data_IF_213037156577
#
_entry.id   IF_213037156577
#
_cell.length_a   1.000
_cell.length_b   1.000
_cell.length_c   1.000
_cell.angle_alpha   90.00
_cell.angle_beta   90.00
_cell.angle_gamma   90.00
#
_symmetry.space_group_name_H-M   'P 1'
#
loop_
_entity.id
_entity.type
_entity.pdbx_description
1 polymer ?
#
# COMPACT_ATOMS: atom_id res chain seq x y z
N UNK A 1 29.16 -14.94 -2.51
CA UNK A 1 28.99 -13.86 -1.57
C UNK A 1 29.11 -13.17 -2.53
N UNK A 2 27.85 -11.92 -2.67
CA UNK A 2 28.17 -10.53 -3.25
C UNK A 2 28.30 -9.58 -2.41
N UNK A 3 29.06 -9.07 -2.47
CA UNK A 3 29.20 -7.57 -2.29
C UNK A 3 29.02 -7.10 -0.58
N UNK A 4 29.14 -7.91 0.53
CA UNK A 4 28.99 -7.45 1.24
C UNK A 4 27.36 -7.13 1.88
N UNK A 5 26.12 -6.72 0.94
CA UNK A 5 25.25 -6.67 1.28
C UNK A 5 24.62 -8.04 1.40
N UNK A 6 23.82 -7.51 3.10
CA UNK A 6 23.03 -8.41 3.89
C UNK A 6 21.79 -8.88 3.25
N UNK A 7 21.60 -9.88 2.22
CA UNK A 7 20.35 -10.06 1.99
C UNK A 7 19.07 -10.07 2.47
N UNK A 8 18.29 -9.61 2.62
CA UNK A 8 16.77 -9.83 3.11
C UNK A 8 16.26 -11.35 3.17
N UNK A 9 15.99 -11.73 3.94
CA UNK A 9 15.06 -12.81 3.65
C UNK A 9 14.03 -12.86 2.68
N UNK A 10 14.34 -14.13 2.21
CA UNK A 10 13.08 -14.11 0.54
C UNK A 10 13.43 -12.80 -0.26
N UNK A 11 14.68 -12.55 -0.15
CA UNK A 11 15.41 -11.29 -1.95
C UNK A 11 15.37 -12.69 -3.09
N UNK A 12 15.14 -12.22 -4.20
CA UNK A 12 15.00 -12.80 -5.26
C UNK A 12 13.54 -13.82 -5.09
N UNK A 13 12.95 -14.30 -4.40
CA UNK A 13 12.13 -14.74 -4.30
C UNK A 13 10.42 -14.13 -3.99
N UNK A 14 9.48 -14.64 -4.53
CA UNK A 14 8.13 -14.29 -4.16
C UNK A 14 7.53 -14.73 -2.88
N UNK A 15 6.97 -13.56 -2.26
CA UNK A 15 6.76 -12.97 -1.01
C UNK A 15 5.68 -13.95 -1.01
N UNK A 16 5.01 -14.37 -1.89
CA UNK A 16 3.53 -15.42 -1.74
C UNK A 16 3.84 -16.68 -2.67
N UNK A 17 3.58 -18.31 -2.06
CA UNK A 17 3.34 -18.95 -2.83
C UNK A 17 1.90 -19.68 -2.17
N UNK A 18 1.75 -20.58 -3.51
CA UNK A 18 0.93 -21.39 -3.81
C UNK A 18 0.98 -22.89 -4.24
N UNK A 19 0.52 -23.61 -3.24
CA UNK A 19 0.91 -24.94 -3.04
C UNK A 19 2.57 -25.47 -2.98
N UNK A 20 3.09 -24.83 -2.11
CA UNK A 20 4.67 -24.90 -2.40
C UNK A 20 5.56 -24.00 -3.41
N UNK A 21 4.80 -23.59 -4.70
CA UNK A 21 5.17 -23.14 -5.72
C UNK A 21 5.01 -21.26 -5.51
N UNK A 22 5.90 -20.71 -5.93
CA UNK A 22 6.12 -19.30 -6.02
C UNK A 22 5.41 -18.63 -6.71
N UNK A 23 4.89 -17.44 -6.29
CA UNK A 23 3.76 -16.99 -7.84
C UNK A 23 4.72 -15.66 -7.96
N UNK A 24 3.98 -15.54 -9.38
CA UNK A 24 4.98 -14.40 -10.69
C UNK A 24 4.80 -13.18 -9.39
N UNK A 25 5.87 -12.37 -9.41
CA UNK A 25 5.96 -11.20 -9.02
C UNK A 25 6.48 -10.05 -9.72
N UNK A 26 6.66 -9.06 -9.20
CA UNK A 26 7.41 -7.62 -9.64
C UNK A 26 8.94 -7.60 -9.02
N UNK A 27 10.06 -7.96 -9.85
CA UNK A 27 10.80 -7.75 -9.21
C UNK A 27 11.47 -6.15 -8.68
N UNK A 28 11.24 -6.26 -7.40
CA UNK A 28 11.57 -4.54 -7.37
C UNK A 28 13.34 -4.35 -7.07
N UNK A 29 13.77 -3.07 -7.47
CA UNK A 29 15.04 -2.72 -7.66
C UNK A 29 15.77 -2.03 -6.58
N UNK A 30 14.97 -2.43 -5.59
CA UNK A 30 15.35 -1.28 -3.74
C UNK A 30 16.39 -2.30 -3.23
N UNK A 31 17.24 -3.07 -4.02
CA UNK A 31 18.01 -3.59 -3.17
C UNK A 31 19.18 -2.96 -3.31
N UNK A 32 19.29 -2.07 -4.12
CA UNK A 32 20.67 -0.66 -4.25
C UNK A 32 20.74 -0.09 -2.41
N UNK A 33 21.49 -0.73 -1.63
CA UNK A 33 21.87 0.22 -0.44
C UNK A 33 21.58 1.80 -0.40
N UNK A 34 21.89 2.63 -1.39
CA UNK A 34 21.31 3.41 -1.80
C UNK A 34 20.08 4.50 -1.37
N UNK A 35 18.81 3.18 -1.82
CA UNK A 35 17.74 3.60 -1.29
C UNK A 35 17.68 3.75 0.23
N UNK A 36 17.81 2.41 0.82
CA UNK A 36 18.13 2.40 1.95
C UNK A 36 18.67 3.46 3.08
N UNK A 37 19.62 4.37 2.65
CA UNK A 37 20.98 5.35 2.83
C UNK A 37 19.72 6.55 3.21
N UNK A 38 19.17 6.82 1.55
CA UNK A 38 17.83 7.56 1.28
C UNK A 38 17.39 7.64 2.23
N UNK A 39 16.06 6.87 2.37
CA UNK A 39 15.13 6.75 3.40
C UNK A 39 15.98 6.97 5.15
N UNK A 40 17.23 6.50 5.39
CA UNK A 40 17.46 6.73 6.70
C UNK A 40 17.86 8.66 6.56
N UNK A 41 18.28 9.30 5.55
CA UNK A 41 18.60 10.76 5.43
C UNK A 41 17.42 11.53 5.49
N UNK A 42 16.57 10.94 4.77
CA UNK A 42 15.51 12.07 4.90
C UNK A 42 14.45 11.93 6.05
N UNK A 43 14.65 10.85 6.74
CA UNK A 43 14.13 10.73 7.77
C UNK A 43 14.70 11.44 9.01
N UNK A 44 15.83 11.05 9.03
CA UNK A 44 16.50 12.20 9.88
C UNK A 44 16.74 13.36 9.99
N UNK A 45 16.61 14.16 8.42
CA UNK A 45 16.35 15.32 8.33
C UNK A 45 14.46 15.76 8.39
N UNK A 46 13.68 14.93 8.97
CA UNK A 46 12.20 15.10 9.14
C UNK A 46 11.22 15.46 7.46
N UNK A 47 12.35 14.78 6.87
CA UNK A 47 11.13 14.78 5.46
C UNK A 47 10.91 13.67 5.22
N UNK A 48 9.88 14.20 4.13
CA UNK A 48 8.93 12.44 3.39
C UNK A 48 10.10 11.46 2.76
N UNK A 49 10.12 10.18 2.93
CA UNK A 49 10.71 9.20 2.59
C UNK A 49 10.42 8.63 1.32
N UNK A 50 10.81 9.75 0.61
CA UNK A 50 10.36 9.49 -0.77
C UNK A 50 11.31 9.12 -1.99
N UNK A 51 11.81 8.50 -1.16
CA UNK A 51 13.20 7.15 -1.65
C UNK A 51 12.56 6.19 -1.84
N UNK A 52 11.08 6.05 -0.99
CA UNK A 52 10.36 4.73 -1.21
C UNK A 52 10.00 4.65 -2.54
N UNK A 53 9.19 5.66 -2.55
CA UNK A 53 8.45 5.85 -3.64
C UNK A 53 8.85 5.69 -4.65
N UNK A 54 9.56 6.21 -4.90
CA UNK A 54 11.06 6.71 -6.15
C UNK A 54 11.68 5.10 -6.47
N UNK A 55 11.73 3.98 -5.32
CA UNK A 55 12.67 2.71 -5.73
C UNK A 55 11.31 1.93 -6.37
N UNK A 56 9.91 1.80 -6.05
CA UNK A 56 9.09 1.35 -6.71
C UNK A 56 8.61 1.81 -8.31
N UNK A 57 8.74 3.17 -8.11
CA UNK A 57 8.89 3.75 -9.49
C UNK A 57 10.27 3.24 -10.50
N UNK A 58 11.25 3.60 -10.32
CA UNK A 58 12.36 2.65 -10.88
C UNK A 58 11.77 1.46 -11.35
N UNK A 59 11.33 0.35 -10.15
CA UNK A 59 11.33 -1.08 -10.05
C UNK A 59 10.23 -1.38 -11.95
N UNK A 60 9.07 -0.47 -11.77
CA UNK A 60 8.01 -0.67 -12.90
C UNK A 60 8.64 0.31 -14.18
N UNK A 61 10.12 1.22 -14.22
CA UNK A 61 10.25 1.05 -15.36
C UNK A 61 11.20 0.51 -15.97
N UNK A 62 11.94 -0.11 -15.09
CA UNK A 62 13.27 -1.31 -15.31
C UNK A 62 12.41 -2.41 -15.36
N UNK A 63 11.91 -2.97 -14.88
CA UNK A 63 10.60 -4.12 -15.34
C UNK A 63 9.62 -3.81 -15.75
N UNK A 64 9.18 -3.60 -16.70
CA UNK A 64 7.67 -3.14 -17.25
C UNK A 64 6.48 -4.90 -16.49
N UNK A 65 5.77 -3.89 -15.73
CA UNK A 65 4.73 -4.74 -14.88
C UNK A 65 4.45 -6.10 -16.05
N UNK A 66 4.72 -7.59 -16.18
CA UNK A 66 3.75 -8.59 -16.76
C UNK A 66 2.72 -8.99 -16.38
N UNK A 67 1.50 -9.20 -17.21
CA UNK A 67 0.27 -9.99 -16.52
C UNK A 67 0.21 -11.26 -15.14
N UNK A 68 1.13 -11.79 -15.84
CA UNK A 68 1.31 -13.05 -14.75
C UNK A 68 1.63 -11.96 -13.39
N UNK A 69 2.40 -11.62 -13.31
CA UNK A 69 2.72 -10.90 -11.75
C UNK A 69 1.87 -9.91 -11.36
N UNK A 70 0.40 -9.79 -12.07
CA UNK A 70 -0.66 -8.48 -11.42
C UNK A 70 -1.63 -9.50 -10.55
N UNK A 71 -2.18 -9.36 -9.26
CA UNK A 71 -3.10 -9.63 -8.89
C UNK A 71 -4.21 -9.90 -9.80
N UNK A 72 -4.74 -11.21 -9.86
CA UNK A 72 -6.15 -11.14 -10.57
C UNK A 72 -7.41 -10.84 -9.74
N UNK A 73 -7.51 -9.56 -9.75
CA UNK A 73 -8.92 -9.21 -8.75
C UNK A 73 -10.32 -9.39 -9.83
N UNK A 74 -10.22 -9.63 -10.60
CA UNK A 74 -11.21 -10.13 -11.15
C UNK A 74 -11.48 -11.80 -11.26
N UNK A 75 -11.10 -12.55 -10.82
CA UNK A 75 -11.39 -13.47 -10.03
C UNK A 75 -12.03 -14.06 -8.78
N UNK A 76 -11.35 -12.78 -7.76
CA UNK A 76 -11.88 -12.65 -6.36
C UNK A 76 -13.89 -12.43 -6.77
N UNK A 77 -14.42 -13.55 -5.23
CA UNK A 77 -15.69 -13.49 -5.23
C UNK A 77 -16.11 -12.95 -4.03
N UNK A 78 -17.23 -12.00 -4.33
CA UNK A 78 -17.73 -11.40 -3.17
C UNK A 78 -17.23 -10.06 -3.09
N UNK A 79 -17.13 -9.10 -1.83
CA UNK A 79 -16.82 -8.14 -1.62
C UNK A 79 -15.51 -7.82 -1.58
N UNK A 80 -14.85 -6.91 -2.68
CA UNK A 80 -13.26 -6.20 -2.89
C UNK A 80 -13.21 -5.08 -2.35
N UNK A 81 -13.13 -4.31 -1.24
CA UNK A 81 -12.39 -3.18 -0.58
C UNK A 81 -11.23 -2.78 -0.30
N UNK A 82 -11.37 -1.38 -1.63
CA UNK A 82 -9.65 -1.15 -2.10
C UNK A 82 -9.53 0.40 -1.08
N UNK A 83 -8.56 0.53 -0.35
CA UNK A 83 -8.08 2.09 0.59
C UNK A 83 -7.23 2.48 -0.24
N UNK A 84 -6.58 3.75 -0.42
CA UNK A 84 -5.66 4.32 -0.65
C UNK A 84 -5.72 5.90 -0.35
N UNK A 85 -4.75 6.52 -0.44
CA UNK A 85 -4.42 7.56 -0.11
C UNK A 85 -2.85 8.30 -1.33
N UNK A 86 -3.32 9.24 -2.21
CA UNK A 86 -2.96 10.30 -3.04
C UNK A 86 -1.89 10.67 -2.32
N UNK A 87 -1.32 10.65 -1.31
CA UNK A 87 -0.61 10.95 -0.50
C UNK A 87 0.21 10.58 0.05
N UNK A 88 0.28 8.76 -0.23
CA UNK A 88 0.82 7.98 0.35
C UNK A 88 2.54 8.31 -0.25
N UNK A 89 3.37 8.34 0.35
CA UNK A 89 5.02 8.18 -0.47
C UNK A 89 6.08 7.02 -0.13
N UNK A 90 5.40 5.82 0.60
CA UNK A 90 5.95 4.45 0.82
C UNK A 90 5.63 3.94 -0.64
N UNK A 91 4.37 3.62 -1.22
CA UNK A 91 4.49 3.39 -2.75
C UNK A 91 3.72 4.33 -3.42
N UNK A 92 2.91 4.19 -4.85
CA UNK A 92 1.84 4.48 -4.97
C UNK A 92 0.74 4.21 -4.87
N UNK A 93 0.02 3.70 -3.57
CA UNK A 93 -1.10 3.24 -3.33
C UNK A 93 -2.39 3.26 -4.54
N UNK A 94 -2.46 4.91 -4.46
CA UNK A 94 -3.66 5.28 -5.69
C UNK A 94 -3.77 4.78 -6.80
N UNK A 95 -2.37 4.72 -7.33
CA UNK A 95 -2.04 4.22 -8.77
C UNK A 95 -2.54 2.62 -8.65
N UNK A 96 -2.00 1.97 -7.44
CA UNK A 96 -2.35 0.54 -7.50
C UNK A 96 -4.03 0.15 -7.37
N UNK A 97 -5.09 0.81 -6.77
CA UNK A 97 -6.19 1.27 -6.81
C UNK A 97 -6.47 1.46 -8.06
N UNK A 98 -6.57 2.64 -8.77
CA UNK A 98 -6.68 2.84 -9.90
C UNK A 98 -6.24 1.60 -11.38
N UNK A 99 -5.47 1.19 -11.15
CA UNK A 99 -5.02 0.06 -12.10
C UNK A 99 -5.82 -1.42 -11.67
N UNK A 100 -6.53 -1.34 -10.24
CA UNK A 100 -7.64 -2.91 -10.53
C UNK A 100 -8.67 -2.23 -10.66
N UNK A 101 -8.62 -1.03 -10.42
CA UNK A 101 -10.40 -0.53 -11.15
C UNK A 101 -10.71 -0.69 -12.90
N UNK A 102 -8.87 -0.10 -13.15
CA UNK A 102 -9.41 -0.05 -14.78
C UNK A 102 -9.42 -1.59 -14.88
N UNK A 103 -8.60 -2.33 -14.93
CA UNK A 103 -8.75 -4.12 -14.73
C UNK A 103 -9.67 -4.72 -14.35
N UNK A 104 -10.73 -4.11 -13.65
CA UNK A 104 -12.10 -4.53 -13.44
C UNK A 104 -13.22 -4.48 -14.05
N UNK A 105 -12.59 -3.00 -14.86
CA UNK A 105 -13.38 -2.72 -16.00
C UNK A 105 -13.58 -3.41 -17.57
N UNK A 106 -12.48 -3.81 -17.59
CA UNK A 106 -12.49 -4.50 -18.65
C UNK A 106 -12.29 -6.66 -19.09
N UNK A 107 -12.12 -6.92 -17.56
CA UNK A 107 -12.18 -8.23 -17.16
C UNK A 107 -13.79 -8.97 -16.68
N UNK A 108 -14.46 -9.41 -17.22
CA UNK A 108 -15.85 -9.84 -16.21
C UNK A 108 -15.48 -10.70 -14.85
N UNK A 109 -16.30 -10.05 -13.98
CA UNK A 109 -16.01 -10.25 -12.68
C UNK A 109 -17.50 -10.34 -12.13
N UNK A 110 -17.44 -11.14 -10.87
CA UNK A 110 -18.56 -11.47 -9.79
C UNK A 110 -18.16 -10.38 -8.40
N UNK A 111 -17.16 -10.01 -8.09
CA UNK A 111 -16.84 -8.93 -7.05
C UNK A 111 -17.81 -7.71 -7.15
N UNK A 112 -18.25 -7.40 -5.68
CA UNK A 112 -18.70 -5.99 -5.57
C UNK A 112 -17.68 -5.19 -5.27
N UNK A 113 -17.09 -3.97 -5.92
CA UNK A 113 -16.34 -3.10 -5.89
C UNK A 113 -16.25 -2.19 -4.47
N UNK A 114 -15.60 -1.87 -3.88
CA UNK A 114 -16.15 -0.62 -2.73
C UNK A 114 -14.78 0.14 -2.84
N UNK A 115 -14.37 0.99 -3.99
CA UNK A 115 -13.06 1.77 -3.94
C UNK A 115 -12.73 3.20 -3.30
N UNK A 116 -12.30 3.42 -2.45
CA UNK A 116 -12.25 4.69 -1.24
C UNK A 116 -10.29 5.46 -1.62
N UNK A 117 -10.72 6.35 -2.58
CA UNK A 117 -9.09 7.31 -2.46
C UNK A 117 -8.86 8.66 -2.01
N UNK A 118 -8.46 8.62 -1.22
CA UNK A 118 -8.70 9.75 -0.37
C UNK A 118 -7.58 10.47 -1.05
N UNK A 119 -7.75 11.83 -0.87
CA UNK A 119 -6.48 13.03 -0.99
C UNK A 119 -5.12 12.72 -0.33
N UNK A 120 -6.06 12.74 1.35
CA UNK A 120 -4.85 12.82 2.24
C UNK A 120 -5.39 11.95 2.98
N UNK A 121 -4.30 11.58 3.51
CA UNK A 121 -4.16 9.88 4.58
C UNK A 121 -2.77 9.30 4.89
N UNK A 122 -2.04 9.33 4.26
CA UNK A 122 -0.50 9.13 4.26
C UNK A 122 -0.30 7.59 4.09
N UNK A 123 0.43 6.82 4.30
CA UNK A 123 0.43 5.31 4.31
C UNK A 123 -0.26 5.01 5.21
N UNK A 124 -0.69 5.35 6.32
CA UNK A 124 -1.49 5.02 7.51
C UNK A 124 -3.10 5.21 6.92
N UNK A 125 -3.84 4.61 5.96
CA UNK A 125 -5.21 4.93 5.48
C UNK A 125 -5.73 2.96 6.43
N UNK A 126 -5.80 3.27 7.62
CA UNK A 126 -6.48 2.20 8.23
C UNK A 126 -7.39 2.66 9.36
N UNK A 127 -8.66 2.03 9.75
CA UNK A 127 -9.54 2.43 10.13
C UNK A 127 -9.39 2.76 11.49
N UNK A 128 -9.81 3.92 12.25
CA UNK A 128 -9.56 4.81 13.12
C UNK A 128 -9.49 4.00 14.54
N UNK A 129 -10.65 3.08 14.94
CA UNK A 129 -10.52 2.50 16.12
C UNK A 129 -9.15 1.09 15.69
N UNK A 130 -8.87 0.82 14.43
CA UNK A 130 -7.79 -0.16 14.20
C UNK A 130 -6.65 0.53 14.25
N UNK A 131 -6.29 1.61 14.28
CA UNK A 131 -4.85 2.56 14.32
C UNK A 131 -4.97 2.44 16.09
N UNK A 132 -5.87 2.88 16.67
CA UNK A 132 -5.72 2.88 18.20
C UNK A 132 -5.62 1.99 18.94
N UNK A 133 -6.05 0.68 18.61
CA UNK A 133 -5.87 -0.70 18.87
C UNK A 133 -4.35 -1.33 18.61
N UNK A 134 -4.09 -0.90 17.22
CA UNK A 134 -2.27 -1.42 17.14
C UNK A 134 -1.19 -0.55 17.88
N UNK A 135 -1.89 0.96 18.40
CA UNK A 135 -0.77 1.79 18.27
C UNK A 135 -1.65 3.18 19.48
N UNK A 136 -1.70 1.99 20.85
CA UNK A 136 -2.55 3.11 21.56
C UNK A 136 -2.00 4.13 22.48
N UNK A 137 -0.82 4.56 21.98
CA UNK A 137 0.22 5.39 22.71
C UNK A 137 0.41 6.36 21.49
N UNK A 138 0.05 6.18 19.87
CA UNK A 138 1.06 7.07 18.93
C UNK A 138 -0.01 7.45 17.73
N UNK A 139 -1.27 6.87 17.76
CA UNK A 139 -1.71 6.52 16.49
C UNK A 139 -1.45 7.94 15.79
N UNK A 140 -1.86 9.26 16.10
CA UNK A 140 -2.11 10.51 15.65
C UNK A 140 -0.37 10.55 15.36
N UNK A 141 0.82 10.33 16.43
CA UNK A 141 2.26 10.35 16.04
C UNK A 141 2.58 9.69 15.52
N UNK A 142 2.05 8.42 14.66
CA UNK A 142 3.18 7.36 13.57
C UNK A 142 2.15 8.29 12.60
N UNK A 143 0.90 8.73 12.19
CA UNK A 143 0.40 9.31 11.19
C UNK A 143 1.47 10.81 10.89
N UNK A 144 2.34 11.44 11.85
CA UNK A 144 3.68 12.54 11.44
C UNK A 144 4.49 12.13 11.50
N UNK A 145 4.85 11.26 11.13
CA UNK A 145 6.23 10.76 10.52
C UNK A 145 5.84 10.70 9.32
N UNK A 146 5.27 11.56 8.56
CA UNK A 146 5.07 11.93 7.06
C UNK A 146 4.54 13.54 7.49
N UNK A 147 4.96 14.02 6.31
CA UNK A 147 5.33 15.43 5.75
C UNK A 147 4.02 15.39 5.60
N UNK A 148 2.56 14.91 5.00
CA UNK A 148 1.65 15.12 4.62
C UNK A 148 0.69 15.11 6.03
N UNK A 149 1.01 13.80 7.12
CA UNK A 149 0.46 13.48 8.04
C UNK A 149 0.47 15.13 8.88
N UNK A 150 2.09 15.71 8.75
CA UNK A 150 2.35 17.31 9.79
C UNK A 150 1.68 18.11 9.33
N UNK A 151 1.39 18.30 7.73
CA UNK A 151 0.59 19.29 7.24
C UNK A 151 -0.72 18.96 7.30
N UNK A 152 -1.57 18.28 7.21
CA UNK A 152 -2.96 17.87 7.17
C UNK A 152 -3.29 16.93 8.08
N UNK A 153 -3.01 16.95 9.83
CA UNK A 153 -3.31 15.93 10.54
C UNK A 153 -5.04 15.75 10.93
N UNK A 154 -5.51 17.07 10.68
CA UNK A 154 -7.37 16.82 10.47
C UNK A 154 -7.01 15.55 9.56
N UNK A 155 -7.41 16.24 8.68
CA UNK A 155 -7.74 15.45 6.97
C UNK A 155 -7.21 14.29 7.12
N UNK A 156 -6.35 13.48 7.85
CA UNK A 156 -5.52 12.39 7.74
C UNK A 156 -6.84 11.57 8.58
N UNK A 157 -7.26 12.22 10.04
CA UNK A 157 -7.58 11.54 10.83
C UNK A 157 -9.33 11.78 10.12
N UNK A 158 -9.71 12.39 9.58
CA UNK A 158 -10.84 12.80 8.95
C UNK A 158 -11.15 11.30 8.00
N UNK A 159 -10.23 10.99 7.50
CA UNK A 159 -9.90 9.93 6.45
C UNK A 159 -10.46 8.61 7.27
N UNK A 160 -8.96 8.54 8.27
CA UNK A 160 -9.08 7.47 8.92
C UNK A 160 -10.93 7.05 9.39
N UNK A 161 -11.79 8.27 10.05
CA UNK A 161 -12.84 7.92 10.60
C UNK A 161 -13.88 7.28 9.58
N UNK A 162 -13.97 8.02 8.21
CA UNK A 162 -14.31 8.05 7.28
C UNK A 162 -14.26 6.64 6.80
N UNK A 163 -12.95 5.96 7.00
CA UNK A 163 -12.81 4.43 6.21
C UNK A 163 -13.36 3.81 7.28
N UNK A 164 -12.91 4.16 8.65
CA UNK A 164 -14.17 3.13 9.59
C UNK A 164 -15.53 2.81 9.36
N UNK A 165 -15.86 4.08 8.96
CA UNK A 165 -17.13 3.70 8.92
C UNK A 165 -17.84 3.34 7.31
N UNK A 166 -16.83 2.87 6.33
CA UNK A 166 -17.48 3.03 4.98
C UNK A 166 -17.18 1.06 5.62
N UNK A 167 -15.75 0.81 5.64
CA UNK A 167 -15.55 -0.86 6.35
C UNK A 167 -16.82 -1.10 7.39
N UNK A 168 -17.09 -0.71 8.16
CA UNK A 168 -17.85 -1.17 9.13
C UNK A 168 -19.24 -1.11 8.59
N UNK A 169 -19.75 -0.36 7.34
CA UNK A 169 -21.28 -0.57 6.88
C UNK A 169 -20.87 -1.23 5.84
N UNK A 170 -19.91 -1.85 5.24
CA UNK A 170 -19.74 -3.08 4.45
C UNK A 170 -19.57 -4.11 4.72
N UNK A 171 -18.99 -4.57 5.89
CA UNK A 171 -19.10 -5.34 6.44
C UNK A 171 -20.52 -6.25 7.11
N UNK A 172 -21.06 -5.19 7.83
CA UNK A 172 -22.47 -5.44 8.17
C UNK A 172 -23.11 -5.80 7.59
N UNK A 173 -23.18 -5.19 6.28
CA UNK A 173 -23.87 -5.44 5.15
C UNK A 173 -24.07 -7.08 4.72
N UNK A 174 -22.79 -7.43 4.69
CA UNK A 174 -21.89 -8.39 3.73
C UNK A 174 -22.56 -9.67 4.93
N UNK A 175 -22.57 -9.77 6.21
CA UNK A 175 -22.80 -10.22 7.67
C UNK A 175 -24.20 -10.60 7.76
N UNK A 176 -25.19 -9.38 6.96
CA UNK A 176 -26.65 -9.57 6.95
C UNK A 176 -26.90 -10.65 5.72
N UNK A 177 -26.81 -10.80 4.98
CA UNK A 177 -26.32 -11.44 3.37
C UNK A 177 -26.56 -13.01 3.75
#
# INVERSE_FOLDING_TARGET
>A
KRDGVTEWPGEGESSVSYHGKPLPYLPYAYRHPEYGRKMQEESKEGKDIVASVNMFRESEKKHPVQEEELIKVENIKGTLILVAAEDDVLWEAAKYVRRMEERLKIHPHECKVEAFVYKHGTHFVFPEGMVKTMLPIGGDLMTRVFAAGRKYPRECKETRIDIERNVTRIIKKWMAE
#
